data_IF_535384764009
#
_entry.id   IF_535384764009
#
_cell.length_a   1.000
_cell.length_b   1.000
_cell.length_c   1.000
_cell.angle_alpha   90.00
_cell.angle_beta   90.00
_cell.angle_gamma   90.00
#
_symmetry.space_group_name_H-M   'P 1'
#
loop_
_entity.id
_entity.type
_entity.pdbx_description
1 polymer ?
#
# COMPACT_ATOMS: atom_id res chain seq x y z
N UNK A 1 -11.26 5.06 9.65
CA UNK A 1 -12.48 4.30 10.62
C UNK A 1 -11.67 3.73 11.47
N UNK A 2 -12.24 3.13 12.22
CA UNK A 2 -11.58 2.93 13.84
C UNK A 2 -11.19 1.56 13.54
N UNK A 3 -12.18 0.95 12.53
CA UNK A 3 -12.18 -0.93 12.11
C UNK A 3 -11.12 -0.82 10.94
N UNK A 4 -10.50 0.15 10.41
CA UNK A 4 -9.32 0.42 9.07
C UNK A 4 -8.39 0.70 9.62
N UNK A 5 -7.31 0.03 8.92
CA UNK A 5 -5.91 0.57 8.91
C UNK A 5 -5.72 2.10 7.85
N UNK A 6 -5.00 3.07 8.34
CA UNK A 6 -4.60 4.14 7.31
C UNK A 6 -3.38 3.21 6.16
N UNK A 7 -2.94 4.06 5.54
CA UNK A 7 -1.62 3.61 4.94
C UNK A 7 -0.78 2.89 5.64
N UNK A 8 -0.10 3.82 6.09
CA UNK A 8 1.10 3.37 6.87
C UNK A 8 0.87 2.39 8.05
N UNK A 9 0.13 2.06 8.67
CA UNK A 9 -0.19 1.18 9.64
C UNK A 9 -0.20 0.00 8.74
N UNK A 10 -1.27 -0.18 8.03
CA UNK A 10 -1.20 -1.14 7.09
C UNK A 10 0.69 -1.83 6.11
N UNK A 11 1.26 -0.34 5.89
CA UNK A 11 2.51 -0.99 5.87
C UNK A 11 3.33 -1.85 6.94
N UNK A 12 3.44 -1.07 7.75
CA UNK A 12 4.40 -0.88 8.86
C UNK A 12 3.62 -2.70 9.27
N UNK A 13 2.52 -3.15 9.95
CA UNK A 13 2.24 -4.41 10.02
C UNK A 13 2.31 -5.22 8.90
N UNK A 14 2.54 -5.55 7.67
CA UNK A 14 2.97 -5.94 6.33
C UNK A 14 4.31 -6.37 6.80
N UNK A 15 5.00 -5.42 6.47
CA UNK A 15 6.72 -5.76 6.69
C UNK A 15 7.14 -6.38 7.68
N UNK A 16 6.51 -6.19 9.17
CA UNK A 16 6.71 -6.68 9.74
C UNK A 16 6.59 -8.53 9.94
N UNK A 17 5.28 -9.06 8.28
CA UNK A 17 5.29 -10.73 8.68
C UNK A 17 5.70 -10.71 6.88
N UNK A 18 6.31 -9.64 6.10
CA UNK A 18 6.14 -10.21 4.78
C UNK A 18 7.44 -9.07 4.33
N UNK A 19 8.25 -10.06 3.47
CA UNK A 19 9.41 -8.90 2.54
C UNK A 19 9.03 -8.27 1.86
N UNK A 20 7.57 -8.19 0.82
CA UNK A 20 6.62 -7.77 0.04
C UNK A 20 5.27 -7.84 -0.20
N UNK A 21 4.73 -5.80 0.05
CA UNK A 21 3.67 -5.73 1.09
C UNK A 21 2.65 -5.28 -0.61
N UNK A 22 1.75 -5.77 -0.63
CA UNK A 22 0.67 -5.04 -1.54
C UNK A 22 -0.79 -4.20 -0.71
N UNK A 23 -0.47 -2.77 -1.02
CA UNK A 23 -1.63 -2.43 0.22
C UNK A 23 -3.17 -2.43 -1.14
N UNK A 24 -3.89 -2.98 -0.66
CA UNK A 24 -5.67 -2.93 -1.76
C UNK A 24 -6.62 -2.18 -0.19
N UNK A 25 -7.73 -2.54 -1.28
CA UNK A 25 -8.83 -1.73 -1.00
C UNK A 25 -8.15 -0.48 -0.53
N UNK A 26 -8.15 0.43 -1.09
CA UNK A 26 -7.71 1.84 -0.76
C UNK A 26 -9.24 2.83 -1.34
N UNK A 27 -9.23 3.75 -0.26
CA UNK A 27 -10.80 4.76 -0.16
C UNK A 27 -10.82 5.50 -1.12
N UNK A 28 -11.90 5.66 -1.72
CA UNK A 28 -11.67 7.11 -2.41
C UNK A 28 -11.49 8.43 -1.80
N UNK A 29 -11.31 8.45 -0.29
CA UNK A 29 -10.89 9.95 0.53
C UNK A 29 -9.36 9.87 0.68
N UNK A 30 -8.92 9.05 -0.23
CA UNK A 30 -7.62 9.16 0.00
C UNK A 30 -6.41 10.07 -1.11
N UNK A 31 -5.37 10.53 -0.74
CA UNK A 31 -4.48 10.80 -2.21
C UNK A 31 -4.97 10.66 -3.34
N UNK A 32 -4.96 10.95 -4.57
CA UNK A 32 -5.23 10.65 -6.11
C UNK A 32 -4.02 9.80 -5.91
N UNK A 33 -4.64 8.71 -6.91
CA UNK A 33 -3.95 7.29 -6.76
C UNK A 33 -2.26 7.50 -7.35
N UNK A 34 -2.13 8.52 -8.27
CA UNK A 34 -0.42 8.59 -8.78
C UNK A 34 0.45 9.14 -7.54
N UNK A 35 -0.19 10.35 -6.89
CA UNK A 35 0.11 10.48 -5.34
C UNK A 35 0.68 9.34 -4.25
N UNK A 36 -0.75 8.59 -4.41
CA UNK A 36 -0.57 7.87 -3.31
C UNK A 36 0.93 7.06 -3.72
N UNK A 37 0.65 6.51 -4.80
CA UNK A 37 1.61 5.25 -5.45
C UNK A 37 2.97 6.07 -5.07
N UNK A 38 3.33 6.99 -5.41
CA UNK A 38 4.53 8.56 -5.15
C UNK A 38 5.27 8.06 -3.86
N UNK A 39 3.83 8.97 -2.88
CA UNK A 39 4.15 8.68 -1.29
C UNK A 39 4.54 7.03 -0.75
N UNK A 40 3.89 5.76 -1.11
CA UNK A 40 4.54 4.69 -0.66
C UNK A 40 5.61 4.74 -1.47
N UNK A 41 6.20 4.60 -3.01
CA UNK A 41 7.46 4.34 -3.01
C UNK A 41 8.76 5.42 -2.68
N UNK A 42 8.49 6.17 -2.71
CA UNK A 42 9.64 7.37 -1.60
C UNK A 42 9.61 6.84 0.10
N UNK A 43 8.78 6.25 0.42
CA UNK A 43 9.01 5.76 1.33
C UNK A 43 9.47 4.63 1.96
N UNK A 44 8.60 3.58 1.13
CA UNK A 44 9.20 2.07 1.66
C UNK A 44 9.68 1.54 0.78
N UNK A 45 10.22 2.28 -0.69
CA UNK A 45 11.07 1.49 -2.12
C UNK A 45 10.08 0.52 -2.29
N UNK A 46 10.48 -0.83 -2.92
CA UNK A 46 10.19 -1.58 -3.72
C UNK A 46 9.21 -2.76 -2.91
N UNK A 47 9.24 -2.41 -1.49
CA UNK A 47 8.71 -3.45 0.17
C UNK A 47 7.76 -3.38 -0.25
N UNK A 48 7.29 -2.23 -0.02
CA UNK A 48 5.45 -1.89 -0.14
C UNK A 48 4.66 -1.36 -1.39
N UNK A 49 4.00 -1.98 -1.78
CA UNK A 49 3.25 -1.51 -3.31
C UNK A 49 1.74 -1.29 -3.52
N UNK A 50 1.25 -0.16 -3.97
CA UNK A 50 -0.13 -0.40 -3.63
C UNK A 50 -0.71 -0.64 -5.35
N UNK A 51 -1.81 -1.69 -4.81
CA UNK A 51 -2.47 -2.13 -5.79
C UNK A 51 -3.05 -1.64 -6.39
N UNK A 52 -3.31 -2.01 -7.72
CA UNK A 52 -4.99 -1.76 -8.92
C UNK A 52 -5.47 -2.57 -9.94
N UNK A 53 -6.16 -2.37 -9.77
CA UNK A 53 -7.34 -2.91 -10.87
C UNK A 53 -6.48 -3.33 -12.00
N UNK A 54 -5.95 -5.25 -12.03
CA UNK A 54 -5.18 -5.56 -13.47
C UNK A 54 -3.60 -5.68 -13.03
N UNK A 55 -3.41 -5.74 -11.57
CA UNK A 55 -1.95 -5.83 -10.99
C UNK A 55 -2.08 -7.27 -11.49
N UNK A 56 -0.86 -7.80 -12.11
CA UNK A 56 -0.22 -9.27 -11.58
C UNK A 56 1.14 -9.29 -10.97
N UNK A 57 1.53 -10.12 -10.16
CA UNK A 57 2.45 -10.02 -9.31
C UNK A 57 3.20 -11.57 -9.72
N UNK A 58 4.30 -11.54 -10.12
CA UNK A 58 5.25 -12.59 -10.30
C UNK A 58 5.78 -13.09 -9.08
N UNK A 59 5.60 -14.49 -8.34
CA UNK A 59 6.33 -14.67 -6.72
C UNK A 59 7.73 -15.09 -7.34
#
# INVERSE_FOLDING_TARGET
RPDHNNVDEAAEIGLEVAERVYLSHISHHNLPFTKLVKYVSETYGDNVNVAYDGLVVYI
#
